data_IF_687081438055
#
_entry.id   IF_687081438055
#
_cell.length_a   1.000
_cell.length_b   1.000
_cell.length_c   1.000
_cell.angle_alpha   90.00
_cell.angle_beta   90.00
_cell.angle_gamma   90.00
#
_symmetry.space_group_name_H-M   'P 1'
#
loop_
_entity.id
_entity.type
_entity.pdbx_description
1 polymer ?
#
# COMPACT_ATOMS: atom_id res chain seq x y z
N UNK A 1 43.00 16.05 -8.66
CA UNK A 1 41.40 15.60 -8.88
C UNK A 1 41.07 15.97 -10.58
N UNK A 2 40.90 15.24 -11.21
CA UNK A 2 40.91 15.24 -12.68
C UNK A 2 39.83 15.56 -13.21
N UNK A 3 39.56 16.21 -14.42
CA UNK A 3 38.25 17.03 -15.15
C UNK A 3 37.46 16.26 -15.70
N UNK A 4 37.79 14.96 -16.30
CA UNK A 4 37.28 13.88 -16.38
C UNK A 4 36.30 13.44 -15.90
N UNK A 5 36.44 13.18 -14.31
CA UNK A 5 35.40 12.78 -12.92
C UNK A 5 34.17 13.52 -12.74
N UNK A 6 34.69 15.27 -13.23
CA UNK A 6 33.78 15.90 -13.43
C UNK A 6 32.26 15.81 -14.31
N UNK A 7 33.33 15.95 -15.50
CA UNK A 7 32.07 15.45 -16.56
C UNK A 7 31.55 14.35 -17.01
N UNK A 8 32.10 13.42 -16.07
CA UNK A 8 31.46 11.59 -15.72
C UNK A 8 30.81 12.03 -15.20
N UNK A 9 30.64 12.76 -13.60
CA UNK A 9 29.06 13.16 -12.50
C UNK A 9 28.29 14.09 -13.37
N UNK A 10 28.95 14.70 -13.94
CA UNK A 10 27.66 15.73 -14.94
C UNK A 10 26.69 14.97 -16.06
N UNK A 11 27.53 13.73 -16.62
CA UNK A 11 26.65 13.21 -17.54
C UNK A 11 25.62 12.11 -16.73
N UNK A 12 25.67 11.91 -15.31
CA UNK A 12 24.83 11.16 -14.67
C UNK A 12 23.72 11.58 -14.68
N UNK A 13 23.19 12.52 -14.32
CA UNK A 13 22.06 13.30 -13.72
C UNK A 13 21.40 13.13 -15.28
N UNK A 14 21.60 13.33 -16.08
CA UNK A 14 20.08 13.62 -17.45
C UNK A 14 20.11 11.53 -17.70
N UNK A 15 20.41 10.70 -17.61
CA UNK A 15 20.39 9.42 -18.10
C UNK A 15 19.11 8.80 -17.71
N UNK A 16 17.60 9.70 -17.11
CA UNK A 16 16.65 9.48 -16.32
C UNK A 16 15.68 9.92 -16.46
N UNK A 17 16.21 10.98 -17.44
CA UNK A 17 15.01 12.25 -17.59
C UNK A 17 13.78 11.72 -18.47
N UNK A 18 14.01 10.77 -19.37
CA UNK A 18 12.64 9.94 -20.28
C UNK A 18 11.79 9.70 -19.04
N UNK A 19 12.30 8.38 -18.17
CA UNK A 19 11.84 7.86 -17.15
C UNK A 19 10.50 9.21 -16.50
N UNK A 20 11.22 10.15 -15.80
CA UNK A 20 10.11 11.34 -15.71
C UNK A 20 9.48 12.29 -16.55
N UNK A 21 9.55 11.66 -17.59
CA UNK A 21 8.51 12.45 -18.55
C UNK A 21 7.57 11.45 -18.65
N UNK A 22 7.92 10.01 -18.81
CA UNK A 22 6.90 8.63 -19.16
C UNK A 22 6.21 8.92 -18.48
N UNK A 23 6.34 8.80 -16.76
CA UNK A 23 5.63 9.12 -15.71
C UNK A 23 4.44 10.18 -16.04
N UNK A 24 5.15 11.27 -16.14
CA UNK A 24 4.30 12.71 -16.53
C UNK A 24 3.07 11.96 -17.26
N UNK A 25 3.43 11.91 -18.48
CA UNK A 25 2.87 11.73 -19.49
C UNK A 25 1.78 10.54 -19.20
N UNK A 26 1.99 9.59 -18.75
CA UNK A 26 1.58 8.76 -18.46
C UNK A 26 -0.15 8.91 -17.33
N UNK A 27 0.81 9.89 -16.63
CA UNK A 27 -0.76 10.34 -15.03
C UNK A 27 -1.54 11.01 -16.38
N UNK A 28 -0.92 12.06 -17.13
CA UNK A 28 -1.94 12.74 -18.05
C UNK A 28 -2.89 11.73 -18.98
N UNK A 29 -2.06 10.76 -19.55
CA UNK A 29 -3.11 9.87 -20.32
C UNK A 29 -4.19 8.88 -19.38
N UNK A 30 -4.04 8.97 -17.94
CA UNK A 30 -4.87 8.07 -17.59
C UNK A 30 -5.55 8.99 -16.78
N UNK A 31 -5.74 9.93 -16.20
CA UNK A 31 -6.15 11.02 -15.94
C UNK A 31 -6.91 12.15 -16.86
N UNK A 32 -6.37 12.53 -18.06
CA UNK A 32 -6.34 13.78 -18.84
C UNK A 32 -7.90 13.78 -18.88
N UNK A 33 -8.89 12.97 -19.60
CA UNK A 33 -10.24 12.78 -19.42
C UNK A 33 -10.78 13.73 -18.48
N UNK A 34 -10.06 13.48 -16.97
CA UNK A 34 -11.05 14.70 -16.25
C UNK A 34 -10.72 15.73 -16.10
N UNK A 35 -10.39 16.04 -16.75
CA UNK A 35 -9.85 17.76 -17.19
C UNK A 35 -11.02 18.49 -17.55
N UNK A 36 -11.52 17.64 -18.28
CA UNK A 36 -13.23 18.48 -18.60
C UNK A 36 -14.39 18.02 -18.06
N UNK A 37 -14.04 17.62 -16.55
CA UNK A 37 -15.11 17.40 -15.59
C UNK A 37 -15.43 18.69 -15.48
N UNK A 38 -16.30 18.88 -14.46
CA UNK A 38 -17.33 20.08 -13.96
C UNK A 38 -16.79 19.63 -12.01
N UNK A 39 -17.32 20.42 -10.87
CA UNK A 39 -16.62 19.85 -9.63
C UNK A 39 -17.99 19.27 -9.45
N UNK A 40 -17.30 18.74 -8.72
CA UNK A 40 -18.13 17.59 -8.01
C UNK A 40 -18.69 18.04 -6.61
N UNK A 41 -19.89 17.36 -5.55
CA UNK A 41 -20.46 17.97 -4.37
C UNK A 41 -19.20 18.39 -3.85
N UNK A 42 -18.34 17.65 -2.92
CA UNK A 42 -17.15 18.13 -2.48
C UNK A 42 -16.26 19.49 -2.58
N UNK A 43 -16.22 19.14 -3.62
CA UNK A 43 -15.25 20.50 -4.44
C UNK A 43 -15.58 21.85 -3.50
N UNK A 44 -17.08 21.86 -3.60
CA UNK A 44 -18.29 22.95 -3.08
C UNK A 44 -17.25 23.03 -1.59
N UNK A 45 -16.93 22.44 -0.59
CA UNK A 45 -16.52 22.46 0.64
C UNK A 45 -14.70 23.25 0.70
N UNK A 46 -13.96 23.09 -0.41
CA UNK A 46 -12.80 23.14 -0.63
C UNK A 46 -12.31 24.44 -1.86
N UNK A 47 -12.99 24.75 -2.61
CA UNK A 47 -12.76 25.47 -4.10
C UNK A 47 -14.33 25.92 -4.21
N UNK A 48 -15.69 26.17 -5.14
CA UNK A 48 -15.89 26.12 -5.61
C UNK A 48 -16.67 27.48 -5.20
N UNK A 49 -17.44 26.83 -4.00
CA UNK A 49 -18.22 28.16 -3.03
C UNK A 49 -17.23 28.35 -1.72
N UNK A 50 -16.16 28.27 -1.62
CA UNK A 50 -15.06 28.80 -0.44
C UNK A 50 -14.58 29.85 -0.20
N UNK A 51 -15.16 30.68 0.59
CA UNK A 51 -15.30 32.13 1.16
C UNK A 51 -14.10 32.50 0.70
N UNK A 52 -12.56 31.99 1.98
CA UNK A 52 -11.36 32.33 1.93
C UNK A 52 -10.47 32.16 0.55
N UNK A 53 -11.27 30.77 0.06
CA UNK A 53 -10.18 30.73 -1.83
C UNK A 53 -11.17 31.52 -2.73
N UNK A 54 -11.94 32.10 -2.74
CA UNK A 54 -12.27 33.25 -3.74
C UNK A 54 -11.50 34.74 -3.29
N UNK A 55 -11.42 34.75 -2.00
CA UNK A 55 -10.66 36.46 -1.78
C UNK A 55 -9.10 35.94 -2.22
N UNK A 56 -8.52 34.83 -3.09
CA UNK A 56 -7.53 34.08 -3.20
C UNK A 56 -6.15 34.65 -2.59
N UNK A 57 -5.19 35.29 -2.93
CA UNK A 57 -3.77 35.90 -2.06
C UNK A 57 -3.93 36.32 -0.96
N UNK A 58 -5.09 36.77 -0.74
CA UNK A 58 -5.32 38.17 0.59
C UNK A 58 -6.45 37.34 1.21
N UNK A 59 -6.54 35.53 1.26
CA UNK A 59 -7.32 34.98 1.68
C UNK A 59 -6.17 34.26 3.03
N UNK A 60 -4.98 34.25 2.68
CA UNK A 60 -4.00 33.11 2.80
C UNK A 60 -3.73 33.38 4.74
N UNK A 61 -3.75 34.76 5.18
CA UNK A 61 -3.51 34.79 6.81
C UNK A 61 -4.70 34.46 7.17
N UNK A 62 -5.55 34.48 6.45
CA UNK A 62 -7.14 34.17 7.26
C UNK A 62 -7.59 32.46 7.23
N UNK A 63 -7.04 31.98 6.31
CA UNK A 63 -6.67 30.14 6.07
C UNK A 63 -6.20 30.07 7.21
N UNK A 64 -4.83 30.15 7.43
CA UNK A 64 -4.08 29.90 8.26
C UNK A 64 -4.56 30.00 10.32
N UNK A 65 -5.64 31.10 9.99
CA UNK A 65 -6.16 30.98 11.01
C UNK A 65 -7.38 30.49 11.42
N UNK A 66 -7.39 29.50 10.42
CA UNK A 66 -9.07 29.35 10.62
C UNK A 66 -9.47 27.59 10.58
N UNK A 67 -10.66 27.30 10.17
CA UNK A 67 -10.61 25.72 9.66
C UNK A 67 -11.37 25.79 8.43
N UNK A 68 -10.92 24.53 7.84
CA UNK A 68 -11.01 24.58 6.04
C UNK A 68 -12.64 24.76 5.46
N UNK A 69 -13.45 24.32 6.35
CA UNK A 69 -15.05 24.73 6.42
C UNK A 69 -15.57 25.03 7.15
N UNK A 70 -16.48 25.94 6.85
CA UNK A 70 -17.53 26.61 8.21
C UNK A 70 -18.61 26.56 8.02
N UNK A 71 -18.73 26.21 6.67
CA UNK A 71 -20.62 26.23 6.29
C UNK A 71 -21.24 24.83 6.82
N UNK A 72 -22.94 24.85 6.72
CA UNK A 72 -23.60 24.21 7.67
C UNK A 72 -23.19 23.57 9.04
N UNK A 73 -22.34 23.98 9.87
CA UNK A 73 -22.08 23.52 11.04
C UNK A 73 -21.08 22.57 11.00
N UNK A 74 -20.64 22.15 10.07
CA UNK A 74 -19.98 20.78 9.87
C UNK A 74 -18.39 21.64 9.85
N UNK A 75 -17.69 21.38 10.78
CA UNK A 75 -16.72 22.38 10.90
C UNK A 75 -15.89 20.94 10.88
N UNK A 76 -15.15 21.00 9.20
CA UNK A 76 -13.81 20.13 8.77
C UNK A 76 -12.70 20.23 9.29
N UNK A 77 -11.88 19.58 9.69
CA UNK A 77 -10.11 19.64 9.96
C UNK A 77 -9.52 21.00 10.03
N UNK A 78 -8.02 20.62 9.94
CA UNK A 78 -7.35 21.61 9.92
C UNK A 78 -5.94 21.50 8.81
N UNK A 79 -6.23 22.23 7.92
CA UNK A 79 -5.41 22.19 6.48
C UNK A 79 -5.41 22.96 5.40
N UNK A 80 -4.60 24.00 6.06
CA UNK A 80 -4.54 25.30 5.35
C UNK A 80 -3.49 25.41 4.61
N UNK A 81 -2.49 24.31 4.05
CA UNK A 81 -2.04 24.37 3.03
C UNK A 81 -2.79 24.06 1.76
N UNK A 82 -3.55 23.16 1.95
CA UNK A 82 -4.37 22.66 0.81
C UNK A 82 -5.26 23.45 0.36
N UNK A 83 -5.57 24.79 1.07
CA UNK A 83 -6.66 25.86 1.06
C UNK A 83 -6.53 26.53 0.49
N UNK A 84 -4.79 27.28 0.81
CA UNK A 84 -3.85 28.35 0.31
C UNK A 84 -3.55 27.65 -0.93
N UNK A 85 -3.15 26.53 -1.41
CA UNK A 85 -2.53 26.40 -2.68
C UNK A 85 -3.96 26.86 -3.59
N UNK A 86 -5.22 26.39 -3.14
CA UNK A 86 -6.21 26.65 -3.83
C UNK A 86 -6.73 27.91 -4.15
N UNK A 87 -6.36 28.95 -3.38
CA UNK A 87 -6.89 30.34 -2.86
C UNK A 87 -5.35 30.75 -4.03
N UNK A 88 -4.37 30.05 -4.30
CA UNK A 88 -3.43 30.49 -5.06
C UNK A 88 -3.31 30.46 -6.55
N UNK A 89 -4.40 29.27 -6.40
CA UNK A 89 -4.92 28.73 -8.02
C UNK A 89 -6.35 29.83 -8.71
N UNK A 90 -6.79 29.66 -7.93
CA UNK A 90 -8.11 30.68 -7.68
C UNK A 90 -7.88 32.22 -8.18
N UNK A 91 -6.66 32.78 -7.34
CA UNK A 91 -6.53 34.19 -7.86
C UNK A 91 -5.77 34.27 -9.98
N UNK A 92 -5.33 33.33 -9.88
CA UNK A 92 -4.78 33.11 -11.30
C UNK A 92 -5.59 32.85 -12.40
N UNK A 93 -6.95 31.47 -11.72
CA UNK A 93 -7.53 31.01 -12.96
C UNK A 93 -8.91 30.92 -12.67
N UNK A 94 -9.43 31.95 -11.51
CA UNK A 94 -10.71 32.06 -10.87
C UNK A 94 -11.54 30.87 -11.06
N UNK A 95 -12.59 30.86 -10.77
CA UNK A 95 -13.55 29.52 -10.43
C UNK A 95 -13.70 29.01 -12.17
N UNK A 96 -12.76 27.63 -12.41
CA UNK A 96 -12.47 27.24 -13.21
C UNK A 96 -12.35 25.62 -13.07
N UNK A 97 -13.24 24.86 -12.80
CA UNK A 97 -12.96 23.46 -12.74
C UNK A 97 -12.12 22.69 -13.47
N UNK A 98 -11.79 23.27 -14.91
CA UNK A 98 -10.78 22.51 -16.14
C UNK A 98 -9.27 22.75 -15.47
N UNK A 99 -8.97 24.22 -15.03
CA UNK A 99 -7.90 24.15 -14.30
C UNK A 99 -7.51 23.43 -12.51
N UNK A 100 -8.31 23.42 -12.37
CA UNK A 100 -8.28 22.70 -11.00
C UNK A 100 -7.99 21.11 -11.29
N UNK A 101 -8.50 20.82 -11.95
CA UNK A 101 -8.57 19.63 -12.51
C UNK A 101 -6.98 19.09 -13.42
N UNK A 102 -6.80 20.09 -14.20
CA UNK A 102 -5.25 19.75 -14.37
C UNK A 102 -4.17 19.99 -13.57
N UNK A 103 -4.53 20.90 -13.11
CA UNK A 103 -3.62 21.16 -11.41
C UNK A 103 -3.13 19.75 -10.82
N UNK A 104 -4.46 19.07 -10.22
CA UNK A 104 -4.84 17.90 -9.46
C UNK A 104 -3.90 16.66 -10.26
N UNK A 105 -4.22 16.62 -11.30
CA UNK A 105 -3.37 15.59 -11.87
C UNK A 105 -1.41 15.79 -12.43
N UNK A 106 -1.14 17.06 -12.19
CA UNK A 106 0.02 17.61 -12.26
C UNK A 106 0.54 17.59 -10.93
N UNK A 107 0.36 17.55 -9.92
CA UNK A 107 0.51 17.33 -8.64
C UNK A 107 0.95 15.91 -8.15
N UNK A 108 -0.68 14.68 -8.77
CA UNK A 108 -0.33 13.41 -9.05
C UNK A 108 0.75 12.81 -9.59
N UNK A 109 0.82 13.60 -10.86
CA UNK A 109 2.34 13.16 -11.25
C UNK A 109 3.71 13.92 -11.20
N UNK A 110 3.92 14.96 -9.99
CA UNK A 110 4.75 14.97 -9.36
C UNK A 110 4.79 14.20 -8.23
N UNK A 111 3.91 13.68 -7.52
CA UNK A 111 4.11 12.49 -6.83
C UNK A 111 4.96 11.51 -7.22
N UNK A 112 4.21 10.89 -8.44
CA UNK A 112 4.63 9.65 -9.04
C UNK A 112 6.63 9.73 -9.05
N UNK A 113 6.55 11.09 -9.64
CA UNK A 113 8.03 11.60 -10.12
C UNK A 113 8.82 11.68 -8.77
N UNK A 114 8.39 11.92 -7.55
CA UNK A 114 9.05 12.03 -6.14
C UNK A 114 9.19 10.51 -5.61
N UNK A 115 7.98 9.57 -6.14
CA UNK A 115 7.93 8.46 -4.90
C UNK A 115 9.38 7.56 -6.28
N UNK A 116 9.40 7.76 -7.12
CA UNK A 116 10.36 7.35 -8.36
C UNK A 116 11.74 7.55 -7.89
N UNK A 117 12.20 9.01 -7.04
CA UNK A 117 13.16 9.42 -7.11
C UNK A 117 13.63 8.60 -5.72
N UNK A 118 12.52 8.85 -4.94
CA UNK A 118 12.49 8.31 -3.79
C UNK A 118 12.79 6.51 -3.44
N UNK A 119 12.51 5.80 -4.32
CA UNK A 119 12.31 4.06 -4.73
C UNK A 119 13.76 4.07 -5.11
N UNK A 120 14.43 5.31 -6.24
CA UNK A 120 15.76 4.98 -7.35
C UNK A 120 16.41 5.15 -5.68
N UNK A 121 16.71 6.08 -4.87
CA UNK A 121 17.85 6.29 -3.75
C UNK A 121 17.27 5.25 -3.03
N UNK A 122 16.52 4.62 -2.30
CA UNK A 122 16.39 2.93 -1.68
C UNK A 122 16.93 2.12 -2.25
N UNK A 123 16.66 1.62 -3.84
CA UNK A 123 17.44 0.82 -4.15
C UNK A 123 18.68 0.38 -4.89
N UNK A 124 19.13 1.62 -5.44
CA UNK A 124 20.24 1.68 -5.67
C UNK A 124 21.80 1.10 -4.99
N UNK A 125 21.22 0.85 -3.41
CA UNK A 125 22.29 0.38 -3.09
C UNK A 125 22.42 -1.18 -3.09
N UNK A 126 21.19 -1.49 -2.70
CA UNK A 126 21.11 -3.28 -2.89
C UNK A 126 20.61 -3.44 -4.65
N UNK A 127 20.13 -2.80 -5.43
CA UNK A 127 20.33 -3.65 -6.54
C UNK A 127 20.77 -2.32 -7.74
N UNK A 128 22.08 -2.61 -7.59
CA UNK A 128 22.73 -1.19 -8.29
C UNK A 128 22.89 -1.39 -9.75
N UNK A 129 22.45 -2.70 -10.68
CA UNK A 129 22.51 -2.69 -11.74
C UNK A 129 20.95 -2.56 -12.40
N UNK A 130 19.93 -2.83 -11.39
CA UNK A 130 18.77 -2.63 -11.98
C UNK A 130 17.44 -1.76 -11.31
N UNK A 131 18.28 -0.95 -10.49
CA UNK A 131 17.21 0.21 -9.57
C UNK A 131 16.15 0.64 -10.49
N UNK A 132 17.05 1.54 -11.08
CA UNK A 132 15.78 2.40 -12.03
C UNK A 132 15.03 1.44 -12.78
N UNK A 133 15.13 0.44 -13.50
CA UNK A 133 13.91 0.01 -14.08
C UNK A 133 12.94 -0.62 -13.11
N UNK A 134 13.48 -1.53 -11.77
CA UNK A 134 12.46 -1.59 -10.84
C UNK A 134 11.38 -0.67 -10.34
N UNK A 135 12.25 0.34 -9.68
CA UNK A 135 11.30 2.05 -9.39
C UNK A 135 10.66 1.88 -10.00
N UNK A 136 11.22 1.99 -11.76
CA UNK A 136 9.80 2.28 -13.02
C UNK A 136 8.59 1.48 -13.04
N UNK A 137 9.12 0.60 -13.10
CA UNK A 137 7.92 -0.58 -12.60
C UNK A 137 6.91 -0.43 -11.70
N UNK A 138 7.86 -0.36 -10.45
CA UNK A 138 6.80 -0.19 -8.96
C UNK A 138 5.71 1.30 -9.12
N UNK A 139 6.26 2.50 -9.38
CA UNK A 139 5.54 3.57 -9.84
C UNK A 139 4.71 3.41 -11.34
N UNK A 140 4.98 2.86 -12.03
CA UNK A 140 4.16 2.67 -13.09
C UNK A 140 2.77 2.16 -12.39
N UNK A 141 2.94 0.78 -12.13
CA UNK A 141 2.13 0.05 -11.22
C UNK A 141 1.25 1.31 -10.71
N UNK A 142 2.16 1.84 -9.89
CA UNK A 142 1.28 2.66 -8.27
C UNK A 142 0.34 3.06 -9.20
N UNK A 143 1.19 4.45 -10.25
CA UNK A 143 0.42 5.22 -11.35
C UNK A 143 -0.96 4.64 -11.71
N UNK A 144 -1.10 3.13 -12.22
CA UNK A 144 -2.07 2.51 -12.55
C UNK A 144 -2.90 2.47 -11.65
N UNK A 145 -2.96 1.95 -10.47
CA UNK A 145 -3.96 1.30 -9.99
C UNK A 145 -5.09 2.14 -9.00
N UNK A 146 -6.08 1.63 -9.66
CA UNK A 146 -7.54 2.01 -9.52
C UNK A 146 -7.99 2.94 -8.20
N UNK A 147 -7.46 2.17 -6.89
CA UNK A 147 -7.25 2.83 -5.79
C UNK A 147 -7.13 4.26 -5.49
N UNK A 148 -6.31 4.68 -7.20
CA UNK A 148 -5.90 6.54 -7.37
C UNK A 148 -6.91 7.20 -7.61
N UNK A 149 -8.17 6.82 -8.26
CA UNK A 149 -8.75 7.11 -8.80
C UNK A 149 -9.46 8.34 -8.19
N UNK A 150 -10.28 7.88 -6.90
CA UNK A 150 -10.99 8.35 -6.02
C UNK A 150 -10.06 9.67 -5.60
N UNK A 151 -8.64 9.63 -5.48
CA UNK A 151 -7.73 10.83 -5.16
C UNK A 151 -7.61 12.04 -6.09
N UNK A 152 -7.19 11.34 -7.17
CA UNK A 152 -7.06 12.10 -8.58
C UNK A 152 -8.45 12.63 -9.27
N UNK A 153 -9.37 11.89 -8.91
CA UNK A 153 -10.54 12.78 -9.75
C UNK A 153 -11.45 13.93 -8.89
N UNK A 154 -11.60 13.40 -7.67
CA UNK A 154 -11.97 14.31 -6.50
C UNK A 154 -10.83 15.88 -5.99
N UNK A 155 -11.12 16.89 -6.44
CA UNK A 155 -10.28 18.05 -6.12
C UNK A 155 -10.30 18.03 -4.22
N UNK A 156 -11.58 17.74 -3.57
CA UNK A 156 -11.53 17.88 -2.63
C UNK A 156 -10.34 16.49 -1.36
N UNK A 157 -9.56 15.96 -2.13
CA UNK A 157 -8.45 14.79 -2.08
C UNK A 157 -7.61 15.25 -2.42
N UNK A 158 -7.12 16.19 -2.86
CA UNK A 158 -5.78 16.98 -2.70
C UNK A 158 -5.03 17.04 -1.80
N UNK A 159 -5.72 17.27 -0.62
CA UNK A 159 -4.91 17.34 0.54
C UNK A 159 -4.16 15.57 0.99
N UNK A 160 -4.73 14.83 0.30
CA UNK A 160 -3.84 13.37 0.55
C UNK A 160 -2.95 13.84 -0.57
N UNK A 161 -2.99 13.99 -1.83
CA UNK A 161 -2.18 14.12 -2.98
C UNK A 161 -0.42 15.06 -2.38
N UNK A 162 -1.13 16.26 -1.55
CA UNK A 162 0.15 17.34 -1.47
C UNK A 162 0.81 16.81 -0.27
N UNK A 163 -0.01 16.00 0.84
CA UNK A 163 0.53 15.04 1.90
C UNK A 163 1.48 13.98 1.50
N UNK A 164 1.28 13.27 0.76
CA UNK A 164 1.96 12.63 0.26
C UNK A 164 3.08 13.40 -0.63
N UNK A 165 2.96 14.34 -1.04
CA UNK A 165 4.33 15.19 -2.02
C UNK A 165 5.22 15.76 -0.70
N UNK A 166 5.21 16.38 0.04
CA UNK A 166 5.66 16.43 1.17
C UNK A 166 6.16 15.75 2.17
N UNK A 167 5.35 14.38 2.16
CA UNK A 167 5.64 13.04 3.34
C UNK A 167 6.83 12.27 2.32
N UNK A 168 7.05 12.38 0.62
CA UNK A 168 8.35 11.74 0.01
C UNK A 168 9.28 12.88 0.06
N UNK A 169 9.16 13.93 -0.24
CA UNK A 169 10.11 15.23 -0.12
C UNK A 169 10.89 14.87 1.45
N UNK A 170 10.08 14.63 2.37
CA UNK A 170 10.57 14.77 3.97
C UNK A 170 11.59 13.41 3.88
N UNK A 171 10.90 12.40 3.39
CA UNK A 171 11.90 11.16 3.30
C UNK A 171 12.96 11.39 2.29
N UNK A 172 12.98 11.51 1.21
CA UNK A 172 14.15 11.85 0.33
C UNK A 172 15.30 12.89 1.21
N UNK A 173 14.86 13.51 1.56
CA UNK A 173 15.73 14.94 2.33
C UNK A 173 16.34 13.81 4.01
N UNK A 174 15.35 13.07 4.39
CA UNK A 174 15.76 11.99 5.38
C UNK A 174 16.91 11.47 4.93
N UNK A 175 16.50 10.46 4.41
CA UNK A 175 17.95 8.89 3.95
C UNK A 175 18.96 10.50 3.04
N UNK A 176 18.91 11.12 2.68
CA UNK A 176 20.34 11.74 2.16
C UNK A 176 21.19 12.58 3.87
N UNK A 177 20.26 12.99 4.34
CA UNK A 177 20.81 14.04 5.79
C UNK A 177 21.78 12.11 6.64
N UNK A 178 20.91 10.97 6.54
CA UNK A 178 21.40 9.94 6.95
C UNK A 178 22.86 9.52 6.46
N UNK A 179 22.95 9.62 5.42
CA UNK A 179 23.72 9.24 4.36
C UNK A 179 25.29 10.08 4.20
N UNK A 180 24.63 11.59 4.25
CA UNK A 180 25.86 12.70 3.98
C UNK A 180 26.28 13.30 5.41
N UNK A 181 25.08 13.62 6.30
CA UNK A 181 25.42 13.90 7.85
C UNK A 181 25.13 15.50 7.61
N UNK A 182 24.35 16.24 6.57
CA UNK A 182 24.63 17.97 6.57
C UNK A 182 23.25 18.14 7.10
N UNK A 183 23.42 19.44 7.68
CA UNK A 183 22.32 19.45 8.61
C UNK A 183 20.91 20.41 7.92
N UNK A 184 21.69 20.99 6.40
CA UNK A 184 20.25 21.05 6.19
C UNK A 184 19.28 20.39 5.51
N UNK A 185 19.75 19.60 4.94
CA UNK A 185 19.31 18.16 4.78
C UNK A 185 18.19 17.41 6.00
N UNK A 186 18.41 17.55 7.48
CA UNK A 186 17.71 17.51 8.09
C UNK A 186 16.51 18.98 8.24
N UNK A 187 16.91 20.22 8.62
CA UNK A 187 15.95 21.08 7.92
C UNK A 187 14.82 21.20 7.26
N UNK A 188 15.42 20.75 5.77
CA UNK A 188 14.31 20.82 4.91
C UNK A 188 13.46 19.26 4.86
N UNK A 189 13.91 18.47 5.26
CA UNK A 189 13.00 17.09 5.95
C UNK A 189 11.41 17.87 6.82
N UNK A 190 12.33 18.04 7.89
CA UNK A 190 11.33 18.49 8.73
C UNK A 190 10.48 19.71 8.40
N UNK A 191 10.71 20.66 7.70
CA UNK A 191 9.87 21.65 6.87
C UNK A 191 9.00 20.90 6.07
N UNK A 192 9.34 19.98 5.27
CA UNK A 192 8.76 19.40 4.43
C UNK A 192 7.56 18.55 4.94
N UNK A 193 7.86 18.00 6.54
CA UNK A 193 7.20 17.19 7.40
C UNK A 193 6.19 18.71 7.70
N UNK A 194 6.52 19.35 8.35
CA UNK A 194 5.56 20.66 8.36
C UNK A 194 4.42 20.59 7.36
N UNK A 195 4.95 21.32 6.23
CA UNK A 195 4.14 21.43 5.44
C UNK A 195 2.95 20.28 4.91
N UNK A 196 3.61 18.95 4.85
CA UNK A 196 2.64 17.85 4.86
C UNK A 196 1.80 17.33 6.37
N UNK A 197 1.87 17.62 6.98
CA UNK A 197 0.76 17.87 8.13
C UNK A 197 0.09 18.95 8.10
N UNK A 198 -0.10 20.01 7.54
CA UNK A 198 -0.15 20.99 6.78
C UNK A 198 -1.24 21.09 5.86
N UNK A 199 -0.42 19.96 5.26
CA UNK A 199 -1.65 19.60 3.96
C UNK A 199 -3.47 18.75 4.35
N UNK A 200 -2.07 17.35 5.62
CA UNK A 200 -3.28 16.41 5.75
C UNK A 200 -2.61 15.59 6.88
N UNK A 201 -3.61 15.41 8.60
CA UNK A 201 -2.84 14.61 9.59
C UNK A 201 -2.68 13.43 9.05
N UNK A 202 -2.91 12.66 7.73
CA UNK A 202 -2.59 11.31 7.33
C UNK A 202 -1.07 11.42 7.24
N UNK A 203 -0.58 11.95 6.92
CA UNK A 203 0.94 12.44 6.96
C UNK A 203 1.80 12.07 7.74
N UNK A 204 1.00 11.43 9.10
CA UNK A 204 1.79 10.59 9.72
C UNK A 204 2.39 9.95 10.17
N UNK A 205 1.89 9.03 8.89
CA UNK A 205 2.35 7.82 8.51
C UNK A 205 3.80 7.56 7.79
N UNK A 206 4.24 9.19 7.74
CA UNK A 206 5.99 9.34 7.12
C UNK A 206 6.46 9.36 8.85
N UNK A 207 5.99 9.72 9.93
CA UNK A 207 6.79 9.46 10.86
C UNK A 207 7.72 8.11 11.11
N UNK A 208 6.60 7.45 11.18
CA UNK A 208 6.99 5.42 11.19
C UNK A 208 8.13 5.40 9.89
N UNK A 209 6.80 5.26 8.43
CA UNK A 209 7.90 5.44 7.58
C UNK A 209 9.14 5.38 7.13
N UNK A 210 9.45 6.98 7.46
CA UNK A 210 11.17 7.54 7.41
C UNK A 210 12.29 6.54 8.43
N UNK A 211 11.88 6.53 9.48
CA UNK A 211 12.93 5.76 10.41
C UNK A 211 12.97 4.12 9.76
N UNK A 212 11.88 3.62 9.73
CA UNK A 212 11.58 2.07 9.18
C UNK A 212 12.70 1.70 8.02
N UNK A 213 12.32 3.15 6.95
CA UNK A 213 13.24 2.93 5.59
C UNK A 213 14.56 3.08 6.22
N UNK A 214 15.28 4.03 6.75
CA UNK A 214 16.42 4.07 7.65
C UNK A 214 16.95 2.62 8.21
N UNK A 215 16.30 2.23 9.29
CA UNK A 215 16.22 0.91 9.87
C UNK A 215 16.93 -0.05 8.60
N UNK A 216 15.72 -0.22 7.63
CA UNK A 216 15.67 -1.34 6.63
C UNK A 216 17.37 -1.00 6.10
N UNK A 217 17.50 0.13 5.64
CA UNK A 217 18.77 0.30 4.57
C UNK A 217 19.75 0.67 5.36
N UNK A 218 20.38 0.98 6.68
CA UNK A 218 21.75 1.19 7.18
C UNK A 218 21.71 0.15 8.51
N UNK A 219 21.08 -0.86 8.09
CA UNK A 219 20.83 -1.97 9.27
C UNK A 219 21.03 -3.37 8.24
N UNK A 220 22.22 -4.09 8.08
CA UNK A 220 21.76 -5.23 7.94
C UNK A 220 21.16 -6.65 8.21
N UNK A 221 19.68 -6.41 8.43
CA UNK A 221 18.74 -7.09 8.90
C UNK A 221 18.83 -8.23 8.26
N UNK A 222 19.92 -8.99 8.49
CA UNK A 222 19.88 -10.37 8.39
C UNK A 222 18.63 -11.25 8.98
N UNK A 223 17.35 -11.11 8.53
CA UNK A 223 16.06 -11.37 9.14
C UNK A 223 16.21 -12.69 9.73
N UNK A 224 17.13 -13.59 9.00
CA UNK A 224 18.24 -14.19 10.21
C UNK A 224 19.41 -14.49 9.25
N UNK A 225 20.56 -14.79 10.20
CA UNK A 225 21.69 -14.71 9.49
C UNK A 225 22.19 -16.04 9.20
N UNK A 226 21.76 -17.20 9.72
CA UNK A 226 22.21 -18.39 9.45
C UNK A 226 20.65 -18.71 8.96
N UNK A 227 19.79 -18.70 8.31
CA UNK A 227 18.87 -19.09 7.37
C UNK A 227 19.90 -19.18 6.09
N UNK A 228 20.02 -19.91 5.46
CA UNK A 228 20.02 -20.29 4.21
C UNK A 228 18.33 -20.88 4.36
N UNK A 229 17.42 -20.06 3.74
CA UNK A 229 16.26 -20.60 3.02
C UNK A 229 16.88 -21.86 2.30
N UNK A 230 17.34 -23.11 2.53
CA UNK A 230 16.91 -24.30 2.03
C UNK A 230 15.56 -24.32 2.88
N UNK A 231 14.70 -23.14 2.05
CA UNK A 231 13.02 -24.13 2.00
C UNK A 231 13.65 -25.99 1.24
N UNK A 232 13.30 -26.72 1.77
CA UNK A 232 13.64 -28.15 0.57
C UNK A 232 13.07 -27.36 -1.12
N UNK A 233 14.23 -27.43 -1.38
CA UNK A 233 14.22 -26.15 -2.75
C UNK A 233 13.39 -27.19 -3.42
N UNK A 234 11.94 -26.33 -3.75
CA UNK A 234 11.43 -26.44 -4.63
C UNK A 234 12.15 -25.76 -5.86
N UNK A 235 13.12 -27.04 -6.68
CA UNK A 235 13.64 -25.95 -7.11
C UNK A 235 13.35 -26.06 -8.73
N UNK A 236 13.24 -24.99 -8.81
CA UNK A 236 12.46 -24.36 -10.28
C UNK A 236 12.94 -24.90 -11.57
N UNK A 237 14.07 -26.06 -11.13
CA UNK A 237 14.94 -26.17 -12.46
C UNK A 237 14.13 -27.34 -12.99
N UNK A 238 13.76 -28.10 -12.36
CA UNK A 238 13.02 -29.60 -13.00
C UNK A 238 12.00 -28.64 -14.02
N UNK A 239 11.98 -28.90 -14.90
CA UNK A 239 10.64 -28.31 -15.95
C UNK A 239 9.27 -29.16 -15.39
N UNK A 240 9.40 -29.71 -14.64
CA UNK A 240 8.36 -30.80 -14.40
C UNK A 240 7.71 -30.05 -12.71
N UNK A 241 8.67 -29.53 -12.10
CA UNK A 241 8.42 -28.66 -10.84
C UNK A 241 7.45 -27.25 -11.24
N UNK A 242 8.10 -26.27 -12.27
CA UNK A 242 7.29 -25.70 -12.83
C UNK A 242 5.98 -25.85 -13.37
N UNK A 243 5.97 -26.23 -13.95
CA UNK A 243 4.61 -26.95 -14.43
C UNK A 243 3.79 -27.66 -13.89
N UNK A 244 3.75 -28.11 -12.70
CA UNK A 244 2.80 -28.59 -11.59
C UNK A 244 2.45 -27.22 -10.89
N UNK A 245 3.56 -26.17 -10.70
CA UNK A 245 2.97 -24.85 -10.01
C UNK A 245 1.91 -24.50 -10.77
N UNK A 246 2.38 -23.83 -12.05
CA UNK A 246 1.41 -23.95 -12.97
C UNK A 246 0.59 -23.88 -13.35
N UNK A 247 0.21 -25.30 -13.28
CA UNK A 247 -1.10 -25.81 -13.43
C UNK A 247 -2.58 -25.61 -12.27
N UNK A 248 -1.14 -25.44 -10.94
CA UNK A 248 -2.11 -25.30 -9.70
C UNK A 248 -2.71 -23.96 -10.06
N UNK A 249 -1.55 -23.45 -10.59
CA UNK A 249 -2.28 -21.68 -10.09
C UNK A 249 -3.38 -21.06 -11.62
N UNK A 250 -3.12 -21.78 -12.60
CA UNK A 250 -3.89 -21.91 -13.53
C UNK A 250 -5.54 -22.37 -12.80
N UNK A 251 -5.36 -23.28 -11.88
CA UNK A 251 -6.12 -24.08 -11.37
C UNK A 251 -7.16 -23.83 -10.62
N UNK A 252 -6.59 -22.56 -9.54
CA UNK A 252 -7.20 -21.67 -8.50
C UNK A 252 -7.47 -20.97 -9.64
N UNK A 253 -7.07 -20.17 -10.23
CA UNK A 253 -7.67 -19.14 -11.54
C UNK A 253 -8.82 -19.88 -12.23
N UNK A 254 -8.84 -20.93 -12.98
CA UNK A 254 -9.97 -21.56 -13.29
C UNK A 254 -11.06 -21.53 -12.52
N UNK A 255 -11.02 -21.54 -10.92
CA UNK A 255 -12.27 -21.88 -10.33
C UNK A 255 -12.42 -21.10 -9.81
N UNK A 256 -11.48 -19.89 -9.41
CA UNK A 256 -11.98 -18.47 -8.62
C UNK A 256 -12.95 -17.78 -10.43
N UNK A 257 -12.62 -18.23 -11.43
CA UNK A 257 -13.45 -17.57 -12.66
C UNK A 257 -14.42 -18.42 -13.10
N UNK A 258 -14.70 -19.61 -12.74
CA UNK A 258 -16.17 -20.85 -12.94
C UNK A 258 -17.02 -20.71 -11.81
N UNK A 259 -16.75 -20.49 -10.45
CA UNK A 259 -17.57 -20.10 -9.23
C UNK A 259 -17.78 -19.14 -9.37
N UNK A 260 -19.26 -18.87 -9.66
CA UNK A 260 -20.18 -17.30 -9.74
C UNK A 260 -20.27 -16.79 -8.01
N UNK A 261 -20.34 -18.03 -7.46
CA UNK A 261 -20.56 -17.86 -6.08
C UNK A 261 -19.77 -18.28 -4.79
N UNK A 262 -19.86 -17.86 -3.66
CA UNK A 262 -19.17 -18.52 -2.78
C UNK A 262 -20.02 -18.82 -1.09
N UNK A 263 -20.82 -20.35 -1.37
CA UNK A 263 -21.70 -20.12 -0.24
C UNK A 263 -20.41 -20.59 0.99
N UNK A 264 -21.15 -19.36 2.32
CA UNK A 264 -20.18 -19.14 3.87
C UNK A 264 -21.03 -20.81 4.37
N UNK A 265 -21.97 -20.35 4.18
CA UNK A 265 -22.91 -21.06 4.89
C UNK A 265 -24.24 -21.21 4.68
N UNK A 266 -25.11 -22.00 5.87
CA UNK A 266 -26.64 -21.83 4.81
C UNK A 266 -27.63 -20.45 4.81
N UNK A 267 -27.38 -20.66 3.64
CA UNK A 267 -28.41 -19.37 3.16
C UNK A 267 -27.22 -18.18 2.39
N UNK A 268 -26.44 -18.30 3.31
CA UNK A 268 -24.70 -17.41 2.82
C UNK A 268 -24.43 -17.16 1.53
N UNK A 269 -24.57 -16.52 0.67
CA UNK A 269 -23.49 -16.79 -0.51
C UNK A 269 -22.77 -15.32 -0.82
N UNK A 270 -21.90 -15.17 -1.09
CA UNK A 270 -21.20 -13.99 -1.60
C UNK A 270 -21.00 -14.06 -3.21
N UNK A 271 -21.78 -13.59 -4.17
CA UNK A 271 -21.12 -13.53 -5.82
C UNK A 271 -20.01 -13.27 -6.15
N UNK A 272 -19.11 -13.92 -6.65
CA UNK A 272 -17.75 -13.42 -7.06
C UNK A 272 -18.01 -12.27 -8.56
N UNK A 273 -18.49 -12.82 -9.22
CA UNK A 273 -19.16 -12.62 -10.31
C UNK A 273 -20.49 -12.50 -10.96
N UNK A 274 -21.17 -11.34 -11.71
CA UNK A 274 -22.53 -11.38 -12.38
C UNK A 274 -22.89 -11.99 -12.95
N UNK A 275 -22.43 -13.37 -13.79
CA UNK A 275 -22.11 -13.99 -14.77
C UNK A 275 -22.82 -15.56 -14.02
N UNK A 276 -24.14 -16.13 -14.49
CA UNK A 276 -24.56 -17.03 -14.04
C UNK A 276 -23.94 -18.07 -15.08
N UNK A 277 -22.54 -18.56 -15.09
CA UNK A 277 -21.73 -19.96 -15.51
C UNK A 277 -22.71 -21.35 -15.18
N UNK A 278 -23.91 -21.58 -15.23
CA UNK A 278 -24.27 -23.26 -15.11
C UNK A 278 -22.98 -24.45 -14.52
N UNK A 279 -21.57 -23.71 -14.48
CA UNK A 279 -21.07 -25.26 -13.71
C UNK A 279 -21.26 -26.03 -12.81
N UNK A 280 -21.47 -27.22 -12.96
CA UNK A 280 -21.49 -27.90 -11.02
C UNK A 280 -20.36 -27.85 -10.74
N UNK A 281 -20.27 -27.14 -8.95
CA UNK A 281 -18.89 -27.38 -8.57
C UNK A 281 -18.41 -28.29 -8.51
N UNK A 282 -18.70 -29.56 -8.26
CA UNK A 282 -18.47 -30.64 -7.98
C UNK A 282 -17.46 -31.06 -9.46
N UNK A 283 -17.56 -31.08 -10.57
CA UNK A 283 -16.91 -31.38 -11.76
C UNK A 283 -15.78 -30.45 -11.18
N UNK A 284 -15.35 -29.44 -10.86
CA UNK A 284 -14.07 -28.77 -10.81
C UNK A 284 -13.30 -29.38 -9.91
N UNK A 285 -13.99 -29.83 -8.58
CA UNK A 285 -13.52 -31.12 -7.63
C UNK A 285 -13.13 -32.24 -7.58
N UNK A 286 -13.98 -32.87 -8.83
CA UNK A 286 -13.42 -33.80 -9.45
C UNK A 286 -12.13 -33.95 -10.56
N UNK A 287 -11.96 -32.78 -10.88
CA UNK A 287 -10.45 -32.51 -11.73
C UNK A 287 -9.64 -32.44 -11.14
N UNK A 288 -9.47 -31.60 -9.59
CA UNK A 288 -8.73 -31.34 -9.00
C UNK A 288 -8.00 -32.81 -8.31
N UNK A 289 -9.10 -33.46 -7.92
CA UNK A 289 -8.79 -34.88 -7.28
C UNK A 289 -7.96 -35.80 -8.65
N UNK A 290 -8.61 -35.85 -9.27
CA UNK A 290 -7.65 -36.90 -10.62
C UNK A 290 -6.45 -36.21 -11.03
N UNK A 291 -6.33 -34.84 -11.01
CA UNK A 291 -4.70 -34.21 -11.48
C UNK A 291 -4.00 -34.52 -9.67
N UNK A 292 -4.70 -34.25 -8.54
CA UNK A 292 -3.45 -35.35 -7.33
C UNK A 292 -3.34 -36.31 -7.20
N UNK A 293 -4.46 -37.03 -7.86
CA UNK A 293 -3.53 -38.57 -7.75
C UNK A 293 -2.81 -39.10 -8.84
N UNK A 294 -2.86 -38.37 -10.16
CA UNK A 294 -2.07 -38.44 -11.46
C UNK A 294 -0.51 -37.59 -10.82
N UNK A 295 -0.50 -36.32 -9.65
CA UNK A 295 0.53 -36.13 -9.48
C UNK A 295 1.35 -37.04 -8.33
N UNK A 296 0.64 -37.95 -7.93
CA UNK A 296 1.12 -39.27 -6.79
C UNK A 296 1.57 -40.21 -7.57
N UNK A 297 1.05 -40.61 -8.67
CA UNK A 297 1.96 -41.37 -9.66
C UNK A 297 2.28 -40.95 -10.21
N UNK A 298 2.65 -40.18 -11.05
CA UNK A 298 4.22 -39.66 -11.18
C UNK A 298 5.15 -39.91 -10.49
N UNK A 299 5.17 -39.12 -9.31
CA UNK A 299 6.23 -38.92 -7.93
C UNK A 299 6.66 -40.15 -7.90
N UNK A 300 5.85 -40.99 -7.69
CA UNK A 300 5.82 -42.74 -7.14
C UNK A 300 7.29 -43.08 -8.22
N UNK A 301 7.13 -43.03 -9.57
CA UNK A 301 8.18 -42.94 -10.94
C UNK A 301 9.12 -42.69 -10.88
N UNK A 302 9.19 -41.43 -9.95
CA UNK A 302 10.24 -40.83 -9.90
C UNK A 302 11.29 -40.65 -8.89
N UNK A 303 11.84 -41.74 -8.44
CA UNK A 303 12.56 -41.82 -7.24
C UNK A 303 12.50 -41.00 -5.99
N UNK A 304 11.26 -40.16 -5.93
CA UNK A 304 10.63 -39.26 -4.67
C UNK A 304 9.74 -39.95 -4.25
N UNK A 305 9.82 -41.38 -3.40
CA UNK A 305 8.41 -41.77 -2.92
C UNK A 305 7.90 -40.96 -2.03
N UNK A 306 6.17 -40.74 -1.68
CA UNK A 306 5.55 -40.48 -1.03
C UNK A 306 5.25 -41.35 -0.24
N UNK A 307 5.98 -41.83 1.00
CA UNK A 307 6.04 -42.41 2.48
C UNK A 307 4.44 -42.11 2.83
N UNK A 308 3.20 -43.08 3.13
CA UNK A 308 2.18 -42.79 4.05
C UNK A 308 2.88 -43.29 5.28
N UNK A 309 3.34 -41.82 6.22
CA UNK A 309 3.21 -41.44 7.53
C UNK A 309 1.81 -41.33 8.13
N UNK A 310 2.03 -41.76 9.10
CA UNK A 310 0.83 -41.75 10.48
C UNK A 310 0.29 -40.54 10.29
N UNK A 311 1.09 -38.78 10.52
CA UNK A 311 0.92 -37.83 9.47
C UNK A 311 0.13 -37.48 8.31
N UNK A 312 0.18 -38.18 7.48
CA UNK A 312 -0.04 -38.03 6.23
C UNK A 312 -1.28 -38.66 6.13
N UNK A 313 -1.69 -40.01 6.74
CA UNK A 313 -2.98 -40.78 7.06
C UNK A 313 -3.62 -39.88 7.76
N UNK A 314 -3.11 -39.04 9.29
CA UNK A 314 -4.09 -38.27 9.62
C UNK A 314 -4.84 -36.81 8.47
N UNK A 315 -3.71 -36.63 8.25
CA UNK A 315 -4.27 -35.70 6.95
C UNK A 315 -5.47 -35.75 6.16
N UNK A 316 -5.01 -37.32 5.48
CA UNK A 316 -6.48 -37.58 4.79
C UNK A 316 -7.70 -38.04 5.19
N UNK A 317 -7.76 -38.65 6.38
CA UNK A 317 -8.42 -39.07 7.70
C UNK A 317 -9.59 -36.55 7.45
N UNK A 318 -8.41 -35.85 8.28
CA UNK A 318 -9.40 -34.80 8.07
C UNK A 318 -9.89 -34.33 6.60
N UNK A 319 -9.24 -35.22 5.59
CA UNK A 319 -10.08 -34.40 4.09
C UNK A 319 -11.42 -34.92 4.18
N UNK A 320 -11.45 -36.39 4.55
CA UNK A 320 -13.21 -37.16 4.72
C UNK A 320 -13.61 -36.47 5.70
N UNK A 321 -13.28 -36.06 6.51
CA UNK A 321 -14.20 -35.45 7.59
C UNK A 321 -14.45 -34.16 7.29
N UNK A 322 -13.70 -33.40 6.41
CA UNK A 322 -14.04 -32.24 5.94
C UNK A 322 -14.90 -32.31 4.64
N UNK A 323 -14.95 -33.02 3.51
CA UNK A 323 -15.52 -33.67 2.53
C UNK A 323 -16.68 -34.26 2.84
N UNK A 324 -16.96 -34.64 4.47
CA UNK A 324 -18.33 -35.29 4.86
C UNK A 324 -19.56 -33.96 5.07
N UNK A 325 -18.32 -33.03 5.93
CA UNK A 325 -18.99 -31.80 6.76
C UNK A 325 -19.51 -30.63 5.36
N UNK A 326 -18.35 -30.80 4.50
CA UNK A 326 -18.93 -29.94 2.69
C UNK A 326 -20.24 -30.44 2.54
N UNK A 327 -20.57 -32.01 2.55
CA UNK A 327 -21.72 -32.28 1.80
C UNK A 327 -22.68 -32.26 2.32
N UNK A 328 -22.38 -31.67 3.65
CA UNK A 328 -23.82 -31.85 4.91
C UNK A 328 -24.03 -30.23 4.73
N UNK A 329 -22.90 -29.49 4.89
CA UNK A 329 -23.16 -27.94 5.15
C UNK A 329 -23.48 -27.01 3.77
N UNK A 330 -23.50 -27.91 2.28
CA UNK A 330 -23.34 -26.60 0.94
C UNK A 330 -22.40 -25.60 1.15
N UNK A 331 -21.52 -25.24 2.82
CA UNK A 331 -20.53 -24.40 2.09
C UNK A 331 -19.35 -24.73 1.30
N UNK A 332 -19.07 -23.49 0.48
CA UNK A 332 -17.87 -23.68 -0.27
C UNK A 332 -16.43 -23.64 0.05
N UNK A 333 -16.62 -22.90 1.60
CA UNK A 333 -15.15 -22.37 2.17
C UNK A 333 -14.16 -23.46 2.25
N UNK A 334 -15.03 -24.71 2.68
CA UNK A 334 -14.24 -25.72 3.39
C UNK A 334 -13.58 -26.45 2.10
N UNK A 335 -14.44 -26.63 0.98
CA UNK A 335 -13.45 -26.64 0.09
C UNK A 335 -11.92 -25.79 -0.54
N UNK A 336 -11.88 -24.45 -0.14
CA UNK A 336 -10.75 -24.28 -0.09
C UNK A 336 -9.89 -24.59 0.68
N UNK A 337 -9.80 -25.30 1.89
CA UNK A 337 -9.14 -25.83 3.20
C UNK A 337 -8.78 -27.56 2.35
N UNK A 338 -9.66 -27.84 2.17
CA UNK A 338 -9.29 -29.48 1.22
C UNK A 338 -7.96 -29.09 0.10
N UNK A 339 -8.18 -27.96 -0.58
CA UNK A 339 -6.69 -27.75 -1.44
C UNK A 339 -5.69 -27.83 -0.39
N UNK A 340 -5.25 -27.21 0.35
CA UNK A 340 -3.93 -26.97 1.12
C UNK A 340 -3.27 -28.49 1.87
N UNK A 341 -4.74 -29.17 2.73
CA UNK A 341 -4.53 -30.42 3.34
C UNK A 341 -3.48 -31.48 2.17
N UNK A 342 -4.23 -32.02 1.29
CA UNK A 342 -3.19 -32.59 0.42
C UNK A 342 -1.79 -32.01 -0.02
N UNK A 343 -1.95 -30.97 0.07
CA UNK A 343 0.19 -30.45 -0.62
C UNK A 343 0.44 -30.37 0.54
N UNK A 344 -0.12 -30.52 1.69
CA UNK A 344 0.83 -30.45 2.95
C UNK A 344 1.44 -32.03 3.21
N UNK A 345 0.73 -32.98 2.25
CA UNK A 345 0.91 -34.28 2.66
C UNK A 345 2.26 -34.19 1.79
N UNK A 346 3.17 -33.39 1.06
CA UNK A 346 4.07 -34.12 -0.45
C UNK A 346 5.31 -33.51 0.51
N UNK A 347 5.76 -33.70 1.58
CA UNK A 347 7.17 -33.29 2.01
C UNK A 347 8.42 -34.30 1.22
N UNK A 348 9.24 -33.52 1.28
CA UNK A 348 10.50 -33.73 0.98
C UNK A 348 11.34 -33.71 1.59
N UNK A 349 12.06 -35.01 1.71
CA UNK A 349 13.33 -35.27 2.77
C UNK A 349 13.95 -34.28 2.92
N UNK A 350 14.02 -33.52 3.82
CA UNK A 350 15.66 -33.14 3.96
C UNK A 350 16.54 -33.45 5.44
N UNK A 351 17.50 -33.55 4.88
CA UNK A 351 18.82 -34.19 5.88
C UNK A 351 18.55 -32.80 7.17
N UNK A 352 18.65 -33.74 8.23
CA UNK A 352 18.64 -32.76 9.51
C UNK A 352 18.99 -31.57 9.87
N UNK A 353 18.37 -30.73 9.52
CA UNK A 353 19.07 -29.75 10.41
C UNK A 353 19.01 -29.25 11.82
N UNK A 354 19.77 -29.78 12.94
CA UNK A 354 19.12 -29.23 14.57
C UNK A 354 19.73 -28.21 14.65
N UNK A 355 19.28 -26.73 14.18
CA UNK A 355 19.54 -25.29 15.28
C UNK A 355 18.01 -24.54 15.23
N UNK A 356 18.69 -24.76 16.49
CA UNK A 356 17.27 -23.33 17.48
C UNK A 356 17.71 -22.25 16.94
N UNK A 357 17.18 -21.12 16.32
CA UNK A 357 17.23 -19.64 15.91
C UNK A 357 17.13 -19.15 16.95
N UNK A 358 18.33 -18.39 17.61
CA UNK A 358 17.87 -17.02 18.18
C UNK A 358 17.82 -15.63 16.84
N UNK A 359 16.44 -15.28 17.24
CA UNK A 359 16.04 -14.00 16.11
C UNK A 359 16.98 -12.74 17.05
N UNK A 360 17.88 -12.37 16.45
CA UNK A 360 19.05 -10.86 16.72
C UNK A 360 18.27 -9.98 16.04
N UNK A 361 17.30 -9.66 15.98
CA UNK A 361 16.43 -8.25 15.12
C UNK A 361 17.21 -6.96 15.53
N UNK A 362 18.18 -6.97 16.23
CA UNK A 362 18.85 -5.36 16.99
C UNK A 362 20.10 -5.41 16.93
N UNK A 363 20.63 -6.89 16.75
CA UNK A 363 22.55 -6.23 17.08
C UNK A 363 23.14 -5.79 16.13
N UNK A 364 22.40 -5.41 15.07
CA UNK A 364 23.61 -4.82 13.89
C UNK A 364 22.80 -2.86 14.01
N UNK A 365 21.84 -2.67 14.91
CA UNK A 365 21.63 -1.30 14.76
C UNK A 365 23.01 -0.80 15.42
N UNK A 366 23.87 0.40 14.94
CA UNK A 366 24.31 1.28 15.63
C UNK A 366 23.95 2.23 16.79
N UNK A 367 24.20 2.08 18.02
CA UNK A 367 23.47 3.59 18.80
C UNK A 367 23.20 4.63 18.37
N UNK A 368 24.27 5.08 17.53
CA UNK A 368 24.03 6.61 16.81
C UNK A 368 23.06 6.41 15.94
N UNK A 369 22.19 5.26 15.67
CA UNK A 369 21.35 5.21 14.21
C UNK A 369 20.10 5.24 15.21
N UNK A 370 20.19 4.56 16.23
CA UNK A 370 18.76 4.30 17.25
C UNK A 370 18.37 5.98 17.41
N UNK A 371 19.39 6.63 17.97
CA UNK A 371 19.58 8.26 18.84
C UNK A 371 19.12 8.96 17.58
N UNK A 372 19.24 8.70 16.40
CA UNK A 372 19.15 9.72 15.51
C UNK A 372 17.58 9.46 14.99
N UNK A 373 17.48 8.14 14.99
CA UNK A 373 15.76 7.89 14.59
C UNK A 373 14.56 8.45 15.70
N UNK A 374 15.35 7.93 17.46
CA UNK A 374 14.41 8.62 18.36
C UNK A 374 14.45 10.01 18.34
N UNK A 375 15.58 11.04 18.12
CA UNK A 375 15.62 12.46 17.78
C UNK A 375 14.49 12.57 16.78
N UNK A 376 14.52 11.92 15.51
CA UNK A 376 13.20 12.64 14.39
C UNK A 376 12.19 12.14 14.80
N UNK A 377 11.62 11.05 15.57
CA UNK A 377 10.59 10.66 16.01
C UNK A 377 9.81 11.81 16.63
N UNK A 378 10.92 12.18 18.07
CA UNK A 378 10.38 13.55 19.18
C UNK A 378 10.12 14.65 18.40
N UNK A 379 10.79 15.28 17.10
CA UNK A 379 11.16 16.03 16.51
C UNK A 379 10.38 16.19 15.31
N UNK A 380 9.61 15.24 14.95
CA UNK A 380 7.99 14.68 14.15
C UNK A 380 7.34 15.30 15.12
N UNK A 381 7.21 14.50 16.44
CA UNK A 381 6.19 14.94 17.28
C UNK A 381 5.91 16.21 17.63
N UNK A 382 6.62 16.83 17.78
CA UNK A 382 6.51 18.12 18.28
C UNK A 382 5.92 19.26 17.02
N UNK A 383 6.78 19.19 16.19
CA UNK A 383 6.09 19.62 14.71
C UNK A 383 4.24 19.51 14.56
N UNK A 384 4.30 18.01 14.61
CA UNK A 384 2.61 17.66 14.57
C UNK A 384 1.97 18.05 15.47
N UNK A 385 2.75 18.54 16.69
CA UNK A 385 1.81 18.77 18.12
C UNK A 385 1.72 20.41 17.81
N UNK A 386 3.01 20.70 17.43
CA UNK A 386 3.08 22.39 17.34
C UNK A 386 2.00 23.22 15.55
N UNK A 387 1.93 22.00 14.94
CA UNK A 387 1.93 23.15 13.67
C UNK A 387 0.51 22.42 13.48
N UNK A 388 -0.12 21.13 14.14
CA UNK A 388 -1.52 20.97 13.50
C UNK A 388 -2.59 20.48 15.11
N UNK A 389 -1.76 19.94 16.10
CA UNK A 389 -2.52 19.81 17.27
C UNK A 389 -3.19 20.83 17.92
N UNK A 390 -2.01 22.00 18.36
CA UNK A 390 -2.17 23.23 19.12
C UNK A 390 -3.51 24.04 18.30
N UNK A 391 -2.96 24.64 16.67
CA UNK A 391 -3.73 25.25 16.30
C UNK A 391 -5.52 24.19 16.06
N UNK A 392 -5.44 23.15 15.91
CA UNK A 392 -6.69 22.56 15.96
C UNK A 392 -7.43 22.68 17.08
N UNK A 393 -6.92 22.32 18.11
CA UNK A 393 -7.58 22.97 19.86
C UNK A 393 -7.90 24.24 20.26
N UNK A 394 -6.66 25.18 19.64
CA UNK A 394 -7.39 26.15 19.96
C UNK A 394 -8.47 27.42 18.89
N UNK A 395 -8.72 26.52 17.44
CA UNK A 395 -10.03 26.61 16.95
C UNK A 395 -11.08 26.34 17.62
N UNK A 396 -12.18 27.12 18.23
CA UNK A 396 -13.31 26.51 18.89
C UNK A 396 -13.49 25.18 18.01
N UNK A 397 -13.93 24.55 19.04
CA UNK A 397 -14.52 22.90 19.27
C UNK A 397 -15.84 22.84 18.42
N UNK A 398 -16.24 21.97 17.44
CA UNK A 398 -17.73 22.52 17.00
C UNK A 398 -18.34 20.67 16.85
N UNK A 399 -18.99 20.69 17.23
CA UNK A 399 -20.02 20.07 17.58
C UNK A 399 -20.84 19.90 16.23
N UNK A 400 -20.05 19.24 15.32
CA UNK A 400 -20.75 18.42 14.01
C UNK A 400 -21.17 17.27 14.70
N UNK A 401 -22.60 17.06 14.41
CA UNK A 401 -23.19 16.00 15.34
C UNK A 401 -22.47 14.79 14.31
N UNK A 402 -21.35 14.39 14.41
CA UNK A 402 -20.91 13.10 13.49
C UNK A 402 -22.59 12.10 13.85
N UNK A 403 -23.30 12.13 12.89
CA UNK A 403 -24.55 11.32 12.61
C UNK A 403 -23.56 10.05 12.51
N UNK A 404 -24.57 9.07 13.37
CA UNK A 404 -24.20 7.58 14.16
C UNK A 404 -23.78 6.85 12.43
N UNK A 405 -24.11 7.24 11.53
CA UNK A 405 -23.62 6.58 10.21
C UNK A 405 -22.44 6.41 9.63
N UNK A 406 -21.50 7.41 9.85
CA UNK A 406 -20.19 7.87 9.44
C UNK A 406 -19.26 6.99 9.84
N UNK A 407 -18.80 6.30 11.41
CA UNK A 407 -18.30 5.18 12.00
C UNK A 407 -18.80 4.70 12.67
N UNK A 408 -19.54 3.40 12.88
CA UNK A 408 -19.59 2.64 14.56
C UNK A 408 -18.67 2.49 15.18
N UNK A 409 -17.73 2.72 14.87
CA UNK A 409 -15.78 2.22 15.92
C UNK A 409 -16.00 3.71 17.39
N UNK A 410 -16.52 4.75 16.85
CA UNK A 410 -16.34 5.98 17.37
C UNK A 410 -17.83 6.26 18.26
N UNK A 411 -18.79 5.80 18.00
CA UNK A 411 -20.00 5.27 19.40
C UNK A 411 -19.37 5.10 20.62
N UNK A 412 -20.12 6.00 21.80
CA UNK A 412 -19.71 6.01 23.15
C UNK A 412 -20.77 4.30 23.39
N UNK A 413 -20.94 3.65 22.78
CA UNK A 413 -21.31 2.46 23.32
C UNK A 413 -20.36 1.03 22.29
N UNK A 414 -19.74 1.55 21.65
CA UNK A 414 -19.18 0.65 20.51
C UNK A 414 -17.60 0.29 21.27
N UNK A 415 -18.47 -1.48 21.71
CA UNK A 415 -16.96 -2.35 22.52
C UNK A 415 -15.94 -2.84 22.09
N UNK A 416 -14.89 -3.49 23.00
CA UNK A 416 -13.53 -3.19 21.80
C UNK A 416 -13.74 -4.75 21.20
N UNK A 417 -14.82 -5.61 21.08
CA UNK A 417 -15.23 -6.79 19.85
C UNK A 417 -15.59 -5.58 18.87
N UNK A 418 -16.26 -4.78 18.72
CA UNK A 418 -16.54 -4.63 17.76
C UNK A 418 -15.86 -3.63 17.15
N UNK A 419 -14.59 -2.95 17.78
CA UNK A 419 -13.58 -2.10 16.71
C UNK A 419 -12.63 -2.99 16.34
N UNK A 420 -12.17 -4.61 16.67
CA UNK A 420 -11.28 -5.44 15.94
C UNK A 420 -11.92 -6.14 15.40
N UNK A 421 -13.68 -6.44 15.66
CA UNK A 421 -14.45 -6.52 13.99
C UNK A 421 -14.05 -6.11 12.91
N UNK A 422 -14.59 -4.67 12.89
CA UNK A 422 -14.61 -3.40 11.80
C UNK A 422 -12.92 -3.22 11.54
N UNK A 423 -11.76 -3.81 12.10
CA UNK A 423 -10.51 -3.50 12.00
C UNK A 423 -10.08 -4.94 11.17
N UNK A 424 -10.50 -6.01 11.63
CA UNK A 424 -10.41 -7.28 10.95
C UNK A 424 -11.11 -6.87 9.52
N UNK A 425 -12.41 -6.69 9.68
CA UNK A 425 -13.27 -6.06 8.22
C UNK A 425 -12.52 -5.35 7.23
N UNK A 426 -12.31 -4.44 8.19
CA UNK A 426 -11.45 -3.38 7.13
C UNK A 426 -9.60 -4.22 6.41
N UNK A 427 -9.20 -4.59 7.24
CA UNK A 427 -8.15 -5.59 6.88
C UNK A 427 -8.01 -6.41 5.64
N UNK A 428 -9.18 -7.28 5.68
CA UNK A 428 -9.89 -8.39 4.83
C UNK A 428 -10.23 -7.27 3.20
N UNK A 429 -10.71 -6.40 3.41
CA UNK A 429 -11.67 -5.42 2.36
C UNK A 429 -10.01 -4.86 1.71
N UNK A 430 -9.38 -4.64 2.31
CA UNK A 430 -7.74 -3.90 1.92
C UNK A 430 -7.10 -4.77 1.45
N UNK A 431 -7.08 -5.99 1.77
CA UNK A 431 -6.76 -7.56 1.37
C UNK A 431 -7.39 -7.91 0.12
N UNK A 432 -8.79 -7.56 -0.09
CA UNK A 432 -9.30 -7.87 -1.59
C UNK A 432 -8.96 -6.94 -2.41
N UNK A 433 -8.84 -5.79 -1.90
CA UNK A 433 -8.69 -4.56 -3.45
C UNK A 433 -7.30 -4.59 -3.72
N UNK A 434 -6.18 -5.78 -3.00
CA UNK A 434 -5.16 -5.75 -3.42
C UNK A 434 -4.80 -6.78 -4.27
N UNK A 435 -6.01 -7.81 -4.45
CA UNK A 435 -5.94 -9.24 -5.35
C UNK A 435 -6.48 -8.83 -6.14
N UNK A 436 -7.38 -7.54 -6.80
CA UNK A 436 -8.22 -7.32 -7.87
C UNK A 436 -6.80 -6.31 -8.35
#
# INVERSE_FOLDING_TARGET
>A
MNKKNQKQSNRRGIRHFKEYIVLIAFSFLLYGMSINNYFNIDDDYVFENHQLVQKGLKGIPEIFKTRYNTKDEQYFGYRPLTIAIFAIEYQFFGNNPHSAHFFNILYYAIACALLFSLLKLIFKEKYPNNYTFISFLIVLIFTTHAIHSEVVLSLKNREEILALIFGLIASIFAINYFQNKKIYQLLLSVLALVLAFLAKESAIVFMILIPLTIIFYKTNIKILPNYKFTTPKFSPNKKQNKFIISLFFIFIFLFLLLSPEFKIGFGKTINLHNTYININEYIVWLVFFILYLYLLYIRNKTNFPVRLNPRNISLWIINLFVIAFLIITKSNIAGLLLFIIPLLTLRIKEKEAKTSYKLKIFDNISKRIVFSIFAFIIIAGAVLFITYYIPKKSLPEVNAPVFKWQNPIFGFGANIFDKVALALYSLIYYFKLLLI
#
